data_IF_609745474636
#
_entry.id   IF_609745474636
#
_cell.length_a   1.000
_cell.length_b   1.000
_cell.length_c   1.000
_cell.angle_alpha   90.00
_cell.angle_beta   90.00
_cell.angle_gamma   90.00
#
_symmetry.space_group_name_H-M   'P 1'
#
loop_
_entity.id
_entity.type
_entity.pdbx_description
1 polymer ?
#
# COMPACT_ATOMS: atom_id res chain seq x y z
N UNK A 1 13.08 19.97 27.72
CA UNK A 1 13.17 17.79 27.87
C UNK A 1 12.92 17.11 26.73
N UNK A 2 14.35 16.61 26.84
CA UNK A 2 13.91 15.36 25.54
C UNK A 2 12.75 14.32 25.84
N UNK A 3 11.65 13.98 25.48
CA UNK A 3 11.30 13.46 26.11
C UNK A 3 12.22 11.56 25.78
N UNK A 4 11.80 10.79 26.61
CA UNK A 4 12.45 9.55 26.35
C UNK A 4 11.92 8.96 25.50
N UNK A 5 11.87 8.99 24.20
CA UNK A 5 10.89 8.23 22.96
C UNK A 5 11.64 6.92 22.92
N UNK A 6 10.73 6.09 23.56
CA UNK A 6 10.97 4.74 23.21
C UNK A 6 11.57 4.19 22.05
N UNK A 7 11.79 3.48 21.31
CA UNK A 7 12.06 2.90 20.24
C UNK A 7 10.71 2.50 19.51
N UNK A 8 9.81 1.93 20.11
CA UNK A 8 8.99 1.98 19.65
C UNK A 8 8.21 3.65 19.17
N UNK A 9 8.13 4.19 20.13
CA UNK A 9 7.18 5.78 20.18
C UNK A 9 8.32 6.11 18.34
N UNK A 10 9.23 6.02 18.64
CA UNK A 10 10.01 6.72 17.24
C UNK A 10 9.61 5.79 15.82
N UNK A 11 9.62 4.43 16.49
CA UNK A 11 9.04 3.69 14.89
C UNK A 11 7.29 3.84 14.85
N UNK A 12 6.49 4.48 15.35
CA UNK A 12 5.12 5.12 15.40
C UNK A 12 5.29 6.22 14.46
N UNK A 13 6.37 6.96 15.06
CA UNK A 13 6.42 8.35 14.53
C UNK A 13 6.67 8.24 12.88
N UNK A 14 7.64 7.95 12.73
CA UNK A 14 8.59 7.66 11.15
C UNK A 14 7.28 7.33 10.41
N UNK A 15 6.50 6.00 11.22
CA UNK A 15 5.89 5.04 10.51
C UNK A 15 4.60 5.94 9.93
N UNK A 16 4.05 7.20 10.88
CA UNK A 16 2.98 8.00 10.25
C UNK A 16 3.73 8.71 9.01
N UNK A 17 4.84 9.45 9.55
CA UNK A 17 5.03 10.41 8.68
C UNK A 17 5.44 9.78 7.40
N UNK A 18 5.79 8.72 7.44
CA UNK A 18 6.39 8.34 5.64
C UNK A 18 5.01 7.71 5.31
N UNK A 19 4.06 7.41 6.05
CA UNK A 19 2.76 6.84 5.56
C UNK A 19 2.42 7.93 4.70
N UNK A 20 2.02 9.19 5.52
CA UNK A 20 1.54 10.39 4.94
C UNK A 20 1.97 10.64 3.98
N UNK A 21 3.29 10.96 3.92
CA UNK A 21 4.26 11.07 2.87
C UNK A 21 4.04 10.39 1.47
N UNK A 22 3.67 8.97 1.59
CA UNK A 22 3.36 8.19 0.07
C UNK A 22 1.75 7.91 0.23
N UNK A 23 0.64 8.86 0.82
CA UNK A 23 -0.47 8.84 0.42
C UNK A 23 -0.67 9.45 -0.46
N UNK A 24 0.19 10.53 -0.76
CA UNK A 24 -0.27 11.65 -1.86
C UNK A 24 -1.24 12.95 -1.14
N UNK A 25 -1.39 12.63 -0.13
CA UNK A 25 -2.63 13.07 0.59
C UNK A 25 -1.95 14.30 1.39
N UNK A 26 -2.35 15.52 1.68
CA UNK A 26 -1.32 16.65 2.92
C UNK A 26 -2.16 16.83 4.27
N UNK A 27 -3.74 16.38 4.01
CA UNK A 27 -4.55 16.55 5.34
C UNK A 27 -4.79 15.36 5.84
N UNK A 28 -4.17 13.99 4.96
CA UNK A 28 -4.31 12.74 5.61
C UNK A 28 -3.96 12.39 7.69
N UNK A 29 -4.80 12.32 7.79
CA UNK A 29 -4.29 11.72 8.94
C UNK A 29 -3.67 10.12 9.68
N UNK A 30 -2.91 9.91 10.11
CA UNK A 30 -2.55 8.83 10.97
C UNK A 30 -2.64 8.06 11.97
N UNK A 31 -3.86 7.19 12.36
CA UNK A 31 -3.78 7.08 13.42
C UNK A 31 -2.99 4.94 13.71
N UNK A 32 -3.19 4.80 15.09
CA UNK A 32 -2.74 3.29 15.78
C UNK A 32 -4.28 2.52 15.97
N UNK A 33 -4.15 1.48 15.64
CA UNK A 33 -5.77 0.45 15.98
C UNK A 33 -5.39 -0.37 16.10
N UNK A 34 -6.39 -1.36 16.67
CA UNK A 34 -6.42 -3.24 16.24
C UNK A 34 -7.23 -3.43 14.85
N UNK A 35 -7.98 -2.40 14.64
CA UNK A 35 -8.72 -2.34 13.17
C UNK A 35 -7.92 -1.53 12.27
N UNK A 36 -6.85 -1.88 11.59
CA UNK A 36 -6.33 -1.13 10.50
C UNK A 36 -7.61 -1.04 9.18
N UNK A 37 -7.40 0.02 8.49
CA UNK A 37 -8.01 0.53 7.72
C UNK A 37 -7.87 1.89 6.73
N UNK A 38 -8.60 2.01 5.83
CA UNK A 38 -8.97 3.61 5.79
C UNK A 38 -10.62 4.05 5.88
N UNK A 39 -10.40 4.94 6.96
CA UNK A 39 -11.61 5.53 7.13
C UNK A 39 -11.83 7.03 6.74
N UNK A 40 -11.21 7.23 5.30
CA UNK A 40 -11.65 8.50 4.46
C UNK A 40 -10.58 9.74 4.55
N UNK A 41 -10.40 10.13 6.03
CA UNK A 41 -9.53 10.99 6.02
C UNK A 41 -8.31 10.70 7.36
N UNK A 42 -8.38 9.76 7.61
CA UNK A 42 -7.84 9.10 8.22
C UNK A 42 -7.47 7.63 8.26
N UNK A 43 -6.03 7.48 8.15
CA UNK A 43 -5.31 5.71 7.61
C UNK A 43 -5.12 5.64 9.43
N UNK A 44 -5.63 4.04 9.57
CA UNK A 44 -5.21 3.60 10.79
C UNK A 44 -4.86 2.43 10.68
N UNK A 45 -3.01 2.02 10.82
CA UNK A 45 -2.39 1.46 11.06
C UNK A 45 -1.70 0.41 11.82
N UNK A 46 -1.71 -0.99 12.16
CA UNK A 46 -1.48 -1.72 12.92
C UNK A 46 -0.64 -0.93 14.46
N UNK A 47 -0.64 -1.40 15.87
CA UNK A 47 0.48 -0.66 16.19
C UNK A 47 1.33 -1.92 16.19
N UNK A 48 3.02 -0.74 16.46
CA UNK A 48 3.93 -2.46 16.37
C UNK A 48 4.33 -3.00 17.96
N UNK A 49 4.92 -4.14 18.08
CA UNK A 49 4.71 -4.35 19.42
C UNK A 49 5.99 -3.95 20.03
N UNK A 50 6.47 -3.94 21.15
CA UNK A 50 7.25 -3.15 21.63
C UNK A 50 8.88 -3.50 21.79
N UNK A 51 8.38 -5.31 21.14
CA UNK A 51 10.12 -5.81 20.78
C UNK A 51 9.79 -5.37 19.25
N UNK A 52 10.61 -4.73 18.87
CA UNK A 52 10.71 -4.40 17.12
C UNK A 52 11.79 -5.35 16.37
N UNK A 53 11.61 -7.11 16.10
CA UNK A 53 12.67 -7.54 15.34
C UNK A 53 12.63 -7.01 13.65
N UNK A 54 13.51 -6.71 13.24
CA UNK A 54 13.68 -6.55 11.91
C UNK A 54 12.72 -6.71 10.65
N UNK A 55 11.98 -8.15 10.89
CA UNK A 55 11.47 -8.77 10.00
C UNK A 55 10.00 -8.29 10.38
N UNK A 56 9.58 -8.13 11.71
CA UNK A 56 8.29 -7.46 12.14
C UNK A 56 8.26 -5.98 11.57
N UNK A 57 9.00 -5.55 11.91
CA UNK A 57 8.94 -4.29 11.80
C UNK A 57 9.18 -3.59 10.08
N UNK A 58 9.46 -4.84 9.16
CA UNK A 58 9.56 -4.88 7.35
C UNK A 58 7.94 -4.93 7.30
N UNK A 59 7.58 -6.01 7.95
CA UNK A 59 6.09 -6.28 7.83
C UNK A 59 5.19 -4.95 8.19
N UNK A 60 5.01 -4.81 9.21
CA UNK A 60 4.26 -3.34 9.02
C UNK A 60 4.23 -2.71 8.90
N UNK A 61 5.46 -2.05 8.00
CA UNK A 61 5.79 -1.06 7.14
C UNK A 61 5.29 -1.29 5.88
N UNK A 62 5.48 -2.37 5.50
CA UNK A 62 5.02 -2.91 4.34
C UNK A 62 3.51 -3.00 3.95
N UNK A 63 2.72 -3.28 5.45
CA UNK A 63 0.76 -3.18 5.31
C UNK A 63 0.59 -1.57 5.24
N UNK A 64 1.41 -0.81 5.99
CA UNK A 64 1.60 0.45 5.74
C UNK A 64 1.44 1.12 4.63
N UNK A 65 2.54 0.80 4.22
CA UNK A 65 3.37 1.02 2.60
C UNK A 65 2.24 0.73 1.34
N UNK A 66 1.33 -0.55 1.77
CA UNK A 66 0.51 -0.87 0.65
C UNK A 66 -1.02 -0.42 1.18
N UNK A 67 -1.35 0.55 2.12
CA UNK A 67 -2.30 1.31 2.30
C UNK A 67 -1.99 2.82 1.92
N UNK A 68 -0.85 3.31 2.04
CA UNK A 68 -0.07 4.72 1.37
C UNK A 68 -0.54 4.54 0.11
N UNK A 69 0.13 3.60 -1.01
CA UNK A 69 0.12 3.57 -2.34
C UNK A 69 -1.39 3.37 -2.72
N UNK A 70 -2.35 2.54 -1.97
CA UNK A 70 -4.00 2.72 -2.47
C UNK A 70 -4.45 3.97 -2.54
N UNK A 71 -4.03 4.39 -1.40
CA UNK A 71 -4.54 5.66 -1.20
C UNK A 71 -4.50 6.62 -2.05
N UNK A 72 -2.94 6.80 -2.68
CA UNK A 72 -1.90 7.75 -3.79
C UNK A 72 -2.81 6.93 -5.17
N UNK A 73 -2.93 5.56 -5.60
CA UNK A 73 -3.01 5.72 -6.58
C UNK A 73 -4.80 4.36 -6.84
N UNK A 74 -5.03 4.50 -6.07
CA UNK A 74 -6.71 3.95 -6.43
C UNK A 74 -7.71 4.71 -6.64
N UNK A 75 -8.80 4.74 -7.91
CA UNK A 75 -9.37 5.69 -7.90
C UNK A 75 -10.90 4.53 -7.76
N UNK A 76 -11.77 5.11 -6.60
CA UNK A 76 -12.88 4.39 -6.09
C UNK A 76 -13.68 4.12 -6.89
N UNK A 77 -14.30 5.15 -7.83
CA UNK A 77 -15.32 5.32 -9.12
C UNK A 77 -15.05 4.35 -9.96
N UNK A 78 -14.01 4.73 -10.43
CA UNK A 78 -13.56 3.93 -11.42
C UNK A 78 -13.45 2.35 -11.65
N UNK A 79 -12.84 1.85 -10.72
CA UNK A 79 -12.20 0.41 -9.91
C UNK A 79 -14.07 -0.22 -9.64
N UNK A 80 -15.03 0.76 -8.89
CA UNK A 80 -16.52 0.12 -9.04
C UNK A 80 -17.45 0.00 -10.38
N UNK A 81 -17.07 1.02 -11.37
CA UNK A 81 -17.60 1.26 -12.51
C UNK A 81 -17.04 -0.22 -13.34
N UNK A 82 -16.01 -0.78 -13.37
CA UNK A 82 -15.35 -1.57 -14.36
C UNK A 82 -15.71 -3.42 -13.41
N UNK A 83 -16.48 -2.94 -11.64
CA UNK A 83 -15.98 -4.26 -11.05
C UNK A 83 -16.95 -5.62 -11.36
N UNK A 84 -16.24 -6.49 -11.59
CA UNK A 84 -17.35 -8.01 -12.40
C UNK A 84 -18.16 -7.97 -11.56
N UNK A 85 -19.26 -8.96 -12.01
CA UNK A 85 -20.43 -9.09 -11.34
C UNK A 85 -19.72 -10.91 -10.82
N UNK A 86 -20.59 -11.33 -9.47
CA UNK A 86 -20.12 -13.00 -9.02
C UNK A 86 -19.27 -12.91 -7.95
N UNK A 87 -18.74 -13.38 -6.86
CA UNK A 87 -18.12 -13.56 -6.02
C UNK A 87 -16.82 -13.75 -6.34
N UNK A 88 -16.34 -14.65 -6.93
CA UNK A 88 -15.03 -14.70 -7.25
C UNK A 88 -14.44 -14.08 -8.37
N UNK A 89 -14.86 -13.77 -8.96
CA UNK A 89 -14.74 -12.69 -10.08
C UNK A 89 -14.24 -11.33 -9.29
N UNK A 90 -15.29 -10.71 -8.07
CA UNK A 90 -14.76 -9.58 -7.91
C UNK A 90 -13.60 -9.46 -6.73
N UNK A 91 -13.41 -10.53 -6.39
CA UNK A 91 -11.94 -10.98 -5.66
C UNK A 91 -10.85 -10.80 -5.98
N UNK A 92 -10.86 -11.37 -7.37
CA UNK A 92 -9.97 -11.70 -8.32
C UNK A 92 -9.72 -10.36 -8.74
N UNK A 93 -10.65 -9.48 -9.06
CA UNK A 93 -10.60 -8.17 -9.31
C UNK A 93 -9.51 -7.23 -8.03
N UNK A 94 -10.50 -7.14 -7.20
CA UNK A 94 -9.62 -6.26 -5.70
C UNK A 94 -8.19 -7.00 -5.87
N UNK A 95 -7.76 -8.27 -5.97
CA UNK A 95 -6.25 -8.68 -5.98
C UNK A 95 -5.63 -8.29 -7.30
N UNK A 96 -6.18 -8.08 -8.43
CA UNK A 96 -5.59 -7.80 -9.20
C UNK A 96 -5.00 -6.01 -9.50
N UNK A 97 -6.14 -5.17 -8.66
CA UNK A 97 -5.94 -3.75 -8.29
C UNK A 97 -4.73 -3.67 -6.93
N UNK A 98 -4.90 -4.59 -6.21
CA UNK A 98 -3.57 -4.53 -4.86
C UNK A 98 -2.59 -4.75 -5.94
N UNK A 99 -2.18 -6.01 -6.44
CA UNK A 99 -1.38 -6.16 -7.15
C UNK A 99 -0.51 -5.06 -8.05
N UNK A 100 -1.64 -4.38 -8.78
CA UNK A 100 -1.09 -3.20 -9.62
C UNK A 100 -0.39 -2.18 -8.89
N UNK A 101 -0.96 -1.88 -7.58
CA UNK A 101 -0.97 -0.46 -6.75
C UNK A 101 0.67 -0.86 -6.05
N UNK A 102 0.47 -1.98 -5.38
CA UNK A 102 1.83 -2.85 -4.95
C UNK A 102 3.04 -2.54 -5.50
N UNK A 103 3.04 -3.33 -6.81
CA UNK A 103 4.01 -2.97 -7.99
C UNK A 103 4.61 -1.92 -8.96
N UNK A 104 3.50 -0.79 -9.01
CA UNK A 104 3.75 0.74 -8.74
C UNK A 104 4.83 1.33 -7.62
N UNK A 105 4.66 1.21 -6.39
CA UNK A 105 5.47 1.40 -5.11
C UNK A 105 6.97 0.69 -5.34
N UNK A 106 6.49 -0.32 -5.78
CA UNK A 106 7.92 -1.42 -5.53
C UNK A 106 8.72 -1.28 -6.31
N UNK A 107 8.39 -1.31 -7.42
CA UNK A 107 9.39 -0.68 -9.13
C UNK A 107 9.82 0.75 -8.64
N UNK A 108 9.30 1.87 -7.90
CA UNK A 108 9.61 3.02 -8.07
C UNK A 108 10.73 2.80 -6.69
N UNK A 109 10.17 2.04 -5.75
CA UNK A 109 10.97 2.64 -4.59
C UNK A 109 11.33 0.83 -4.13
N UNK A 110 13.29 0.82 -4.06
CA UNK A 110 13.79 -1.01 -3.44
C UNK A 110 13.54 -1.15 -2.35
N UNK A 111 13.06 0.05 -1.28
CA UNK A 111 12.86 -0.44 0.26
C UNK A 111 11.68 -0.52 0.08
N UNK A 112 10.85 -0.08 -0.25
CA UNK A 112 9.29 -0.50 -0.12
C UNK A 112 8.60 -1.88 -0.88
N UNK A 113 9.75 -2.23 -1.91
CA UNK A 113 9.79 -3.68 -2.48
C UNK A 113 9.85 -4.42 -0.95
N UNK A 114 11.45 -4.32 -0.21
CA UNK A 114 11.58 -5.58 0.23
C UNK A 114 9.64 -5.19 1.43
N UNK A 115 9.77 -4.22 1.73
CA UNK A 115 8.60 -4.18 2.80
C UNK A 115 7.52 -4.88 2.12
N UNK A 116 6.81 -4.96 1.16
CA UNK A 116 5.93 -4.87 0.48
C UNK A 116 5.59 -6.63 0.55
N UNK A 117 7.23 -7.26 -0.15
CA UNK A 117 7.12 -8.46 0.05
C UNK A 117 7.08 -9.52 1.03
N UNK A 118 7.50 -8.93 2.50
CA UNK A 118 7.59 -9.03 4.11
C UNK A 118 6.04 -8.98 4.30
N UNK A 119 5.13 -8.43 3.81
CA UNK A 119 3.46 -8.26 3.93
C UNK A 119 3.23 -9.37 3.86
N UNK A 120 3.54 -9.47 1.83
CA UNK A 120 3.07 -10.04 1.13
C UNK A 120 2.86 -12.20 1.81
N UNK A 121 4.32 -12.00 1.86
CA UNK A 121 4.46 -13.34 2.78
C UNK A 121 4.15 -13.76 3.85
N UNK A 122 3.92 -12.70 4.89
CA UNK A 122 2.83 -13.01 5.83
C UNK A 122 1.47 -13.16 5.63
N UNK A 123 0.99 -12.74 4.69
CA UNK A 123 -0.04 -12.91 4.36
C UNK A 123 -0.59 -14.34 3.76
N UNK A 124 0.37 -14.56 2.50
CA UNK A 124 0.52 -15.88 2.15
C UNK A 124 0.49 -16.98 3.56
N UNK A 125 1.01 -17.31 4.45
CA UNK A 125 1.53 -17.65 5.64
C UNK A 125 -0.10 -17.51 6.31
N UNK A 126 -0.80 -16.51 6.74
CA UNK A 126 -1.86 -16.42 7.31
C UNK A 126 -3.09 -17.33 6.98
N UNK A 127 -2.92 -17.06 5.51
CA UNK A 127 -4.08 -17.60 4.56
C UNK A 127 -3.41 -19.31 3.73
N UNK A 128 -2.87 -19.91 4.71
CA UNK A 128 -2.76 -21.37 4.74
C UNK A 128 -2.40 -21.66 3.12
N UNK A 129 -1.55 -20.91 2.38
CA UNK A 129 -1.36 -21.09 0.75
C UNK A 129 -0.80 -22.20 0.37
N UNK A 130 -0.63 -22.90 1.28
CA UNK A 130 0.51 -24.37 0.69
C UNK A 130 -0.45 -25.41 1.46
N UNK A 131 -1.11 -25.41 2.27
CA UNK A 131 -2.16 -26.72 2.88
C UNK A 131 -3.05 -27.08 2.65
N UNK A 132 -3.01 -27.05 1.18
CA UNK A 132 -4.16 -27.64 0.31
C UNK A 132 -5.68 -27.24 0.83
N UNK A 133 -5.99 -25.79 0.73
CA UNK A 133 -7.37 -25.94 0.71
C UNK A 133 -8.71 -26.56 0.03
N UNK A 134 -9.69 -27.22 0.52
CA UNK A 134 -10.53 -27.63 -0.42
C UNK A 134 -11.43 -26.87 -1.10
N UNK A 135 -11.79 -25.44 -0.79
CA UNK A 135 -12.07 -24.50 -1.40
C UNK A 135 -10.94 -23.46 -2.39
N UNK A 136 -11.32 -24.23 -3.78
CA UNK A 136 -10.33 -23.53 -4.94
C UNK A 136 -10.41 -22.06 -4.91
N UNK A 137 -12.11 -21.97 -4.53
CA UNK A 137 -12.35 -20.16 -5.00
C UNK A 137 -11.46 -19.26 -3.38
N UNK A 138 -11.15 -20.13 -2.50
CA UNK A 138 -10.74 -19.40 -1.05
C UNK A 138 -8.92 -19.14 -1.68
N UNK A 139 -8.52 -20.22 -2.56
CA UNK A 139 -7.32 -20.26 -3.13
C UNK A 139 -7.01 -19.21 -4.43
N UNK A 140 -7.58 -19.36 -5.45
CA UNK A 140 -7.40 -18.60 -6.46
C UNK A 140 -7.25 -17.12 -6.41
N UNK A 141 -8.13 -16.43 -5.65
CA UNK A 141 -7.90 -15.01 -5.58
C UNK A 141 -6.46 -14.71 -5.16
N UNK A 142 -6.41 -15.00 -4.09
CA UNK A 142 -4.88 -14.79 -3.63
C UNK A 142 -4.12 -15.43 -4.44
N UNK A 143 -3.94 -16.42 -4.92
CA UNK A 143 -2.36 -16.55 -6.26
C UNK A 143 -2.87 -16.21 -7.18
N UNK A 144 -3.79 -15.52 -7.67
CA UNK A 144 -3.97 -14.58 -9.12
C UNK A 144 -3.20 -13.24 -8.29
N UNK A 145 -3.34 -12.63 -7.50
CA UNK A 145 -3.08 -11.42 -6.77
C UNK A 145 -1.43 -11.48 -7.00
N UNK A 146 -0.78 -13.23 -6.11
CA UNK A 146 0.86 -12.76 -6.18
C UNK A 146 1.27 -13.32 -7.35
N UNK A 147 0.62 -14.10 -8.42
CA UNK A 147 1.28 -14.69 -9.74
C UNK A 147 1.44 -12.66 -10.55
N UNK A 148 0.10 -12.00 -10.17
CA UNK A 148 0.14 -10.76 -10.98
C UNK A 148 0.98 -9.57 -10.61
N UNK A 149 0.99 -9.82 -9.36
CA UNK A 149 2.39 -8.74 -9.15
C UNK A 149 4.01 -9.28 -9.42
N UNK A 150 4.13 -10.46 -9.41
CA UNK A 150 5.09 -10.58 -10.05
C UNK A 150 5.70 -10.55 -11.62
N UNK A 151 4.10 -10.47 -12.27
CA UNK A 151 4.27 -10.03 -13.58
C UNK A 151 4.87 -8.44 -13.85
N UNK A 152 3.31 -8.13 -12.96
CA UNK A 152 3.65 -6.53 -12.63
C UNK A 152 5.13 -5.88 -12.91
N UNK A 153 5.91 -6.24 -11.87
CA UNK A 153 7.45 -6.30 -11.70
C UNK A 153 8.40 -6.32 -12.75
N UNK A 154 8.06 -7.39 -13.30
CA UNK A 154 9.01 -8.11 -14.03
C UNK A 154 8.67 -7.58 -15.27
N UNK A 155 7.92 -6.98 -16.23
CA UNK A 155 7.39 -6.30 -17.44
C UNK A 155 7.23 -5.21 -17.31
N UNK A 156 7.27 -4.56 -15.87
CA UNK A 156 6.67 -3.15 -15.93
C UNK A 156 5.60 -2.18 -16.32
N UNK A 157 4.74 -2.75 -16.75
CA UNK A 157 3.60 -2.48 -17.42
C UNK A 157 2.87 -1.92 -16.03
N UNK A 158 2.53 -0.79 -16.75
CA UNK A 158 0.90 0.02 -16.25
C UNK A 158 -0.21 -0.36 -17.20
N UNK A 159 -0.60 -1.59 -16.37
CA UNK A 159 -1.77 -2.14 -17.00
C UNK A 159 -3.29 -1.45 -17.06
N UNK A 160 -2.96 -0.19 -16.34
CA UNK A 160 -4.40 1.00 -16.58
C UNK A 160 -3.85 2.49 -16.11
N UNK A 161 -2.98 3.17 -17.52
CA UNK A 161 -2.80 4.37 -17.73
C UNK A 161 -3.65 4.69 -19.18
N UNK A 162 -4.90 4.29 -18.54
CA UNK A 162 -5.74 4.85 -18.92
C UNK A 162 -6.24 5.95 -18.14
N UNK A 163 -5.99 6.97 -18.03
CA UNK A 163 -6.95 7.95 -17.46
C UNK A 163 -6.64 9.03 -16.33
N UNK A 164 -5.54 8.17 -15.53
CA UNK A 164 -5.68 8.64 -14.00
C UNK A 164 -4.24 9.60 -14.12
N UNK A 165 -4.72 11.44 -14.14
CA UNK A 165 -4.37 12.23 -14.08
C UNK A 165 -2.84 12.53 -13.65
N UNK A 166 -1.89 12.61 -14.47
CA UNK A 166 -0.51 12.97 -13.61
C UNK A 166 -0.22 14.06 -13.60
N UNK A 167 -0.70 14.83 -12.40
CA UNK A 167 -1.07 15.96 -11.47
C UNK A 167 0.05 16.47 -11.65
N UNK A 168 0.37 16.93 -12.46
CA UNK A 168 1.89 17.68 -13.05
C UNK A 168 2.00 18.60 -11.93
N UNK A 169 3.03 18.21 -11.24
CA UNK A 169 4.05 19.32 -9.71
C UNK A 169 4.82 20.04 -11.25
N UNK A 170 4.32 21.09 -12.03
CA UNK A 170 4.69 21.79 -12.70
C UNK A 170 5.27 23.19 -11.39
N UNK A 171 6.34 23.09 -10.69
CA UNK A 171 7.60 24.39 -11.39
C UNK A 171 6.69 25.82 -11.92
N UNK A 172 6.04 26.51 -10.92
CA UNK A 172 5.43 27.91 -10.72
C UNK A 172 5.83 28.55 -9.89
N UNK A 173 7.31 28.80 -9.19
CA UNK A 173 8.00 29.34 -8.57
C UNK A 173 9.19 30.20 -8.72
N UNK A 174 9.66 30.26 -10.41
CA UNK A 174 10.62 30.72 -11.00
C UNK A 174 10.09 31.90 -11.94
N UNK A 175 9.28 33.37 -11.46
CA UNK A 175 8.87 34.04 -12.02
C UNK A 175 8.40 35.03 -10.90
N UNK A 176 8.85 36.35 -10.28
CA UNK A 176 9.19 37.27 -9.94
C UNK A 176 10.25 37.42 -8.41
N UNK A 177 11.52 37.95 -9.43
CA UNK A 177 12.44 38.48 -9.37
C UNK A 177 12.48 40.25 -10.27
N UNK A 178 11.61 41.44 -10.46
CA UNK A 178 11.47 42.21 -11.08
C UNK A 178 10.22 42.76 -10.62
N UNK A 179 10.30 44.19 -10.05
CA UNK A 179 10.22 45.56 -10.47
C UNK A 179 10.47 46.72 -9.35
N UNK A 180 11.01 47.89 -9.03
CA UNK A 180 11.93 48.74 -8.83
C UNK A 180 11.48 49.25 -7.48
#
# INVERSE_FOLDING_TARGET
MAKDTTPQDLFKAALAATTKAMSAERELEVGFGNEAGDQGDRLVLRPPPIDLAPEIAARIRGEADAMALRRAHHDPAAHLTHRPQGDLARRVYEGAETARIESLGANAMLGTAGNLDAALDHRCKSTNFGAGSEDPEAVLAPALEFLLLRVFRLVGLDIVAGHVGRRQVTDDRADGLAEP
#
